data_IF_114702879054
#
_entry.id   IF_114702879054
#
_cell.length_a   1.000
_cell.length_b   1.000
_cell.length_c   1.000
_cell.angle_alpha   90.00
_cell.angle_beta   90.00
_cell.angle_gamma   90.00
#
_symmetry.space_group_name_H-M   'P 1'
#
loop_
_entity.id
_entity.type
_entity.pdbx_description
1 polymer ?
#
# COMPACT_ATOMS: atom_id res chain seq x y z
N UNK A 1 6.29 21.39 -12.07
CA UNK A 1 5.68 20.58 -11.33
C UNK A 1 5.05 19.22 -11.95
N UNK A 2 5.47 18.35 -11.35
CA UNK A 2 5.13 16.54 -12.51
C UNK A 2 3.56 16.74 -11.57
N UNK A 3 2.32 16.11 -12.36
CA UNK A 3 0.74 15.69 -12.46
C UNK A 3 1.14 14.18 -11.12
N UNK A 4 2.29 13.66 -11.19
CA UNK A 4 2.28 12.17 -11.27
C UNK A 4 3.24 11.81 -10.11
N UNK A 5 3.03 11.15 -9.32
CA UNK A 5 4.74 11.12 -8.06
C UNK A 5 4.36 8.88 -7.92
N UNK A 6 5.58 8.81 -8.12
CA UNK A 6 5.80 7.08 -7.40
C UNK A 6 5.72 7.14 -6.33
N UNK A 7 5.42 6.79 -4.96
CA UNK A 7 6.45 7.08 -3.60
C UNK A 7 6.08 5.08 -2.69
N UNK A 8 7.23 5.34 -1.81
CA UNK A 8 7.85 4.19 -0.90
C UNK A 8 7.63 4.79 0.28
N UNK A 9 7.41 3.97 1.15
CA UNK A 9 8.04 4.55 2.69
C UNK A 9 8.93 3.12 3.31
N UNK A 10 10.22 3.69 3.86
CA UNK A 10 10.89 2.36 4.42
C UNK A 10 11.01 3.03 6.17
N UNK A 11 11.11 1.94 6.94
CA UNK A 11 11.22 2.50 8.16
C UNK A 11 12.28 0.94 8.68
N UNK A 12 12.73 1.50 9.71
CA UNK A 12 13.51 0.27 10.36
C UNK A 12 15.10 -0.43 9.92
N UNK A 13 14.78 -0.21 8.39
CA UNK A 13 15.79 -0.50 7.12
C UNK A 13 14.90 -1.85 7.06
N UNK A 14 13.58 -2.08 7.09
CA UNK A 14 12.95 -3.02 6.83
C UNK A 14 13.12 -3.48 4.79
N UNK A 15 13.47 -2.49 4.22
CA UNK A 15 14.39 -2.50 2.88
C UNK A 15 14.63 -1.94 2.41
N UNK A 16 15.57 -1.75 1.35
CA UNK A 16 16.13 -0.78 0.23
C UNK A 16 15.61 0.05 -0.63
N UNK A 17 15.72 1.10 -1.58
CA UNK A 17 15.52 1.39 -2.56
C UNK A 17 15.94 0.66 -3.57
N UNK A 18 14.54 0.27 -4.69
CA UNK A 18 15.15 -0.24 -5.60
C UNK A 18 15.65 1.28 -7.00
N UNK A 19 16.65 0.87 -7.66
CA UNK A 19 16.54 1.17 -8.94
C UNK A 19 14.98 1.51 -9.43
N UNK A 20 15.20 2.87 -10.12
CA UNK A 20 13.73 2.05 -11.39
C UNK A 20 14.78 3.21 -12.73
N UNK A 21 13.33 3.02 -13.57
CA UNK A 21 13.45 3.68 -14.90
C UNK A 21 13.05 5.00 -14.90
N UNK A 22 13.68 6.24 -15.76
CA UNK A 22 12.93 7.12 -15.39
C UNK A 22 12.13 7.40 -16.26
N UNK A 23 10.70 8.18 -15.97
CA UNK A 23 9.69 8.18 -16.50
C UNK A 23 9.75 9.41 -16.59
N UNK A 24 9.43 10.34 -18.29
CA UNK A 24 9.18 11.68 -18.52
C UNK A 24 7.81 11.92 -17.26
N UNK A 25 7.75 13.21 -16.39
CA UNK A 25 6.86 13.49 -16.10
C UNK A 25 6.31 12.91 -14.62
N UNK A 26 7.44 12.16 -14.31
CA UNK A 26 7.10 11.49 -12.95
C UNK A 26 8.15 11.72 -12.19
N UNK A 27 7.73 12.20 -10.77
CA UNK A 27 8.60 12.14 -9.38
C UNK A 27 8.36 10.72 -9.03
N UNK A 28 9.89 10.84 -8.81
CA UNK A 28 10.18 9.30 -7.64
C UNK A 28 10.42 9.91 -6.19
N UNK A 29 9.42 9.70 -5.35
CA UNK A 29 9.34 9.97 -3.82
C UNK A 29 9.79 8.95 -2.63
N UNK A 30 10.58 8.70 -2.00
CA UNK A 30 10.72 8.08 -0.90
C UNK A 30 10.64 8.32 0.49
N UNK A 31 10.06 8.11 1.33
CA UNK A 31 9.96 8.40 2.73
C UNK A 31 10.96 7.61 3.67
N UNK A 32 12.09 7.65 4.54
CA UNK A 32 13.05 7.08 4.89
C UNK A 32 13.16 7.10 6.50
N UNK A 33 13.41 6.76 7.28
CA UNK A 33 13.80 7.05 8.21
C UNK A 33 15.27 7.18 9.26
N UNK A 34 15.88 6.23 8.28
CA UNK A 34 17.27 6.64 7.75
C UNK A 34 17.70 7.10 6.22
N UNK A 35 17.60 8.04 5.93
CA UNK A 35 17.51 8.64 4.52
C UNK A 35 19.56 8.48 4.14
N UNK A 36 19.35 7.98 3.07
CA UNK A 36 20.45 7.39 2.09
C UNK A 36 20.21 8.18 0.75
N UNK A 37 21.10 8.80 0.13
CA UNK A 37 21.18 8.93 -1.02
C UNK A 37 20.87 8.16 -2.15
N UNK A 38 20.10 8.67 -2.79
CA UNK A 38 19.93 7.48 -4.37
C UNK A 38 19.58 7.83 -5.36
N UNK A 39 20.00 7.33 -6.46
CA UNK A 39 20.00 7.90 -7.61
C UNK A 39 18.46 8.18 -8.09
N UNK A 40 17.38 8.75 -8.84
CA UNK A 40 16.45 8.86 -8.88
C UNK A 40 15.23 9.67 -8.13
N UNK A 41 15.78 9.06 -7.02
CA UNK A 41 14.57 9.13 -5.72
C UNK A 41 14.56 10.63 -5.20
N UNK A 42 13.59 11.11 -4.80
CA UNK A 42 13.76 12.52 -3.88
C UNK A 42 13.36 11.96 -2.27
N UNK A 43 14.71 11.53 -1.80
CA UNK A 43 14.82 10.67 -0.35
C UNK A 43 14.54 12.22 0.86
N UNK A 44 12.93 11.89 1.04
CA UNK A 44 11.85 12.33 2.33
C UNK A 44 12.39 12.44 3.88
N UNK A 45 13.30 12.54 4.56
CA UNK A 45 13.10 11.97 6.42
C UNK A 45 12.44 12.04 6.29
N UNK A 46 11.75 11.09 7.32
CA UNK A 46 10.84 10.54 8.28
C UNK A 46 10.87 11.39 10.28
N UNK A 47 10.30 12.14 10.13
CA UNK A 47 10.98 12.57 11.35
C UNK A 47 10.75 11.30 12.63
N UNK A 48 11.74 11.67 13.81
CA UNK A 48 12.05 10.61 14.69
C UNK A 48 10.30 9.97 15.23
N UNK A 49 10.19 8.81 15.69
CA UNK A 49 8.87 8.63 16.13
C UNK A 49 9.07 7.03 17.22
N UNK A 50 8.01 7.22 18.00
CA UNK A 50 7.79 6.04 18.80
C UNK A 50 7.07 5.00 18.76
N UNK A 51 6.36 5.02 17.69
CA UNK A 51 5.40 4.19 17.44
C UNK A 51 6.24 2.55 16.22
N UNK A 52 5.39 1.45 16.46
CA UNK A 52 5.88 0.27 15.41
C UNK A 52 6.01 1.10 14.28
N UNK A 53 7.42 0.83 13.59
CA UNK A 53 7.74 1.01 12.60
C UNK A 53 6.82 0.90 11.27
N UNK A 54 6.33 -0.43 10.75
CA UNK A 54 5.45 -0.24 10.17
C UNK A 54 3.65 0.27 9.82
N UNK A 55 3.64 0.76 11.32
CA UNK A 55 2.53 1.69 11.39
C UNK A 55 2.95 3.10 10.90
N UNK A 56 4.16 3.54 11.20
CA UNK A 56 4.66 4.73 10.51
C UNK A 56 4.43 4.80 8.95
N UNK A 57 5.49 3.83 8.73
CA UNK A 57 5.02 3.51 7.14
C UNK A 57 3.85 3.56 6.52
N UNK A 58 2.59 3.13 7.28
CA UNK A 58 1.23 3.19 6.88
C UNK A 58 0.26 4.32 6.73
N UNK A 59 1.45 5.59 7.59
CA UNK A 59 0.86 7.31 7.08
C UNK A 59 1.31 7.54 6.09
N UNK A 60 2.21 7.47 5.65
CA UNK A 60 2.63 7.39 4.08
C UNK A 60 2.26 7.32 2.98
N UNK A 61 1.88 5.81 3.41
CA UNK A 61 1.00 4.76 2.31
C UNK A 61 -0.34 5.44 2.09
N UNK A 62 -0.77 5.73 3.30
CA UNK A 62 -2.26 6.07 3.56
C UNK A 62 -3.11 7.79 3.39
N UNK A 63 -1.51 8.64 3.63
CA UNK A 63 -1.84 9.67 3.53
C UNK A 63 -1.28 10.52 2.41
N UNK A 64 -1.39 10.70 1.26
CA UNK A 64 -0.52 11.03 0.20
C UNK A 64 -1.29 12.87 0.23
N UNK A 65 -2.39 13.14 0.40
CA UNK A 65 -3.07 14.24 0.39
C UNK A 65 -2.32 15.54 1.57
N UNK A 66 -1.53 14.70 2.38
CA UNK A 66 -0.92 15.31 3.64
C UNK A 66 0.64 15.38 3.34
N UNK A 67 1.34 13.93 2.72
CA UNK A 67 3.21 14.04 2.82
C UNK A 67 3.16 14.92 1.20
N UNK A 68 2.20 14.71 0.31
CA UNK A 68 2.26 14.54 -1.37
C UNK A 68 1.26 15.59 -1.59
N UNK A 69 0.53 16.71 -1.29
CA UNK A 69 -0.61 17.43 -1.62
C UNK A 69 -0.25 18.11 -2.69
N UNK A 70 0.94 18.03 -3.67
CA UNK A 70 1.35 18.94 -4.47
C UNK A 70 0.79 17.93 -5.96
N UNK A 71 1.00 16.90 -5.97
CA UNK A 71 0.75 15.20 -6.74
C UNK A 71 -1.05 15.44 -6.74
N UNK A 72 -1.62 15.64 -8.31
CA UNK A 72 -3.01 15.21 -8.55
C UNK A 72 -3.02 13.61 -8.92
N UNK A 73 -1.93 12.78 -9.09
CA UNK A 73 -2.08 11.36 -9.11
C UNK A 73 -0.91 10.75 -8.00
N UNK A 74 -1.17 9.75 -7.29
CA UNK A 74 -0.22 8.78 -6.43
C UNK A 74 -0.27 7.48 -7.11
N UNK A 75 0.92 7.16 -7.30
CA UNK A 75 1.41 5.59 -7.23
C UNK A 75 1.84 4.96 -6.26
N UNK A 76 1.39 4.62 -5.31
CA UNK A 76 1.90 4.04 -4.09
C UNK A 76 2.99 2.50 -4.57
N UNK A 77 3.89 2.10 -4.32
CA UNK A 77 4.54 0.90 -4.51
C UNK A 77 5.04 0.51 -3.21
N UNK A 78 4.82 -0.81 -2.48
CA UNK A 78 5.64 -1.53 -1.73
C UNK A 78 6.88 -1.29 -1.62
N UNK A 79 8.15 -1.35 -1.17
CA UNK A 79 9.57 -1.09 -1.43
C UNK A 79 10.48 -2.57 -2.06
N UNK A 80 9.73 -3.65 -2.05
CA UNK A 80 9.70 -4.81 -2.75
C UNK A 80 9.87 -4.50 -4.22
N UNK A 81 8.97 -3.63 -4.79
CA UNK A 81 8.78 -3.24 -6.22
C UNK A 81 9.89 -2.80 -6.62
N UNK A 82 10.49 -3.21 -7.91
CA UNK A 82 11.58 -2.17 -8.72
C UNK A 82 10.56 -1.85 -10.08
N UNK A 83 10.41 -0.69 -10.06
CA UNK A 83 10.01 -0.09 -11.49
C UNK A 83 10.74 -0.57 -12.68
N UNK A 84 10.39 -0.60 -14.25
CA UNK A 84 10.90 -1.06 -14.60
C UNK A 84 10.37 -1.06 -16.20
N UNK A 85 9.26 0.02 -16.35
CA UNK A 85 8.50 0.31 -17.53
C UNK A 85 7.77 1.34 -17.25
N UNK A 86 7.85 2.83 -18.45
CA UNK A 86 6.72 3.80 -18.14
C UNK A 86 5.85 3.00 -18.43
N UNK A 87 5.40 2.07 -18.76
CA UNK A 87 4.26 1.55 -18.55
C UNK A 87 3.54 1.35 -17.66
N UNK A 88 3.91 1.30 -16.45
CA UNK A 88 3.46 1.81 -15.43
C UNK A 88 2.15 2.96 -15.15
N UNK A 89 2.26 3.63 -16.29
CA UNK A 89 1.32 4.98 -16.05
C UNK A 89 -0.23 4.13 -16.90
N UNK A 90 0.12 3.37 -17.41
CA UNK A 90 -1.21 2.84 -17.42
C UNK A 90 -2.01 2.70 -16.24
N UNK A 91 -1.84 2.49 -15.14
CA UNK A 91 -2.13 2.33 -14.13
C UNK A 91 -3.15 3.41 -13.79
N UNK A 92 -2.68 4.60 -14.01
CA UNK A 92 -3.74 6.00 -14.36
C UNK A 92 -4.55 5.74 -14.81
N UNK A 93 -4.61 5.04 -16.46
CA UNK A 93 -5.61 5.15 -17.32
C UNK A 93 -7.32 3.77 -16.61
N UNK A 94 -6.72 3.17 -15.58
CA UNK A 94 -7.70 2.51 -14.84
C UNK A 94 -8.72 3.07 -13.69
N UNK A 95 -7.97 4.23 -12.94
CA UNK A 95 -8.85 5.12 -11.99
C UNK A 95 -10.54 5.63 -13.00
N UNK A 96 -11.24 4.95 -12.67
CA UNK A 96 -12.41 4.97 -12.68
C UNK A 96 -13.15 6.20 -11.84
N UNK A 97 -14.47 5.87 -11.57
CA UNK A 97 -15.06 7.01 -10.97
C UNK A 97 -15.27 7.22 -9.54
N UNK A 98 -14.08 5.84 -8.91
CA UNK A 98 -14.30 5.77 -7.50
C UNK A 98 -12.64 6.42 -7.09
N UNK A 99 -11.68 6.85 -7.92
CA UNK A 99 -10.41 7.73 -7.60
C UNK A 99 -9.62 6.99 -7.55
N UNK A 100 -9.47 5.39 -7.50
CA UNK A 100 -8.67 4.71 -6.79
C UNK A 100 -8.72 3.26 -7.67
N UNK A 101 -7.55 2.72 -7.67
CA UNK A 101 -7.10 1.16 -8.55
C UNK A 101 -6.13 0.38 -7.91
N UNK A 102 -6.92 -0.56 -7.78
CA UNK A 102 -6.02 -1.79 -7.42
C UNK A 102 -6.28 -3.24 -8.01
N UNK A 103 -5.39 -4.05 -7.92
CA UNK A 103 -5.84 -5.54 -8.05
C UNK A 103 -6.30 -6.11 -7.08
N UNK A 104 -7.51 -7.05 -7.47
CA UNK A 104 -7.62 -7.91 -6.94
C UNK A 104 -6.71 -9.20 -6.32
N UNK A 105 -6.78 -9.95 -5.06
CA UNK A 105 -6.08 -10.79 -4.43
C UNK A 105 -6.22 -11.95 -5.22
N UNK A 106 -4.91 -12.72 -5.70
CA UNK A 106 -5.10 -13.65 -6.60
C UNK A 106 -5.58 -14.87 -6.16
N UNK A 107 -5.47 -15.13 -4.98
CA UNK A 107 -5.88 -16.57 -4.04
C UNK A 107 -6.68 -16.76 -3.28
N UNK A 108 -6.95 -15.83 -2.49
CA UNK A 108 -7.94 -15.73 -1.61
C UNK A 108 -8.99 -13.98 -1.53
N UNK A 109 -10.10 -14.44 -1.04
CA UNK A 109 -11.60 -13.56 -1.50
C UNK A 109 -12.01 -13.15 -0.05
N UNK A 110 -11.50 -13.50 1.25
CA UNK A 110 -11.76 -13.69 2.41
C UNK A 110 -10.85 -13.21 3.86
N UNK A 111 -11.45 -12.35 4.57
CA UNK A 111 -10.54 -11.97 5.39
C UNK A 111 -9.93 -13.28 6.88
N UNK A 112 -11.02 -14.31 6.98
CA UNK A 112 -10.82 -15.20 7.40
C UNK A 112 -9.76 -16.09 6.89
N UNK A 113 -9.80 -16.41 5.68
CA UNK A 113 -8.45 -16.97 4.91
C UNK A 113 -7.19 -16.33 5.12
N UNK A 114 -7.50 -15.03 4.84
CA UNK A 114 -6.34 -14.39 5.07
C UNK A 114 -5.84 -14.43 6.65
N UNK A 115 -6.79 -14.24 7.36
CA UNK A 115 -6.14 -13.96 8.98
C UNK A 115 -5.44 -15.73 9.06
N UNK A 116 -5.96 -16.83 8.63
CA UNK A 116 -5.13 -18.41 8.82
C UNK A 116 -3.79 -18.44 7.92
N UNK A 117 -3.26 -17.74 6.84
CA UNK A 117 -2.23 -17.69 5.79
C UNK A 117 -1.63 -16.50 6.83
N UNK A 118 -1.77 -15.66 7.21
CA UNK A 118 -1.00 -14.51 8.09
C UNK A 118 -0.65 -15.25 9.10
N UNK A 119 -1.47 -15.98 10.36
CA UNK A 119 -0.89 -16.23 11.32
C UNK A 119 0.37 -17.68 11.56
N UNK A 120 0.35 -17.91 9.69
CA UNK A 120 1.71 -18.18 9.92
C UNK A 120 3.09 -17.74 9.83
N UNK A 121 3.31 -16.31 9.30
CA UNK A 121 4.19 -15.63 9.37
C UNK A 121 4.66 -15.02 10.49
N UNK A 122 6.21 -15.19 10.91
CA UNK A 122 6.51 -14.58 11.85
C UNK A 122 6.11 -13.43 12.39
N UNK A 123 6.23 -11.94 11.48
CA UNK A 123 5.94 -10.90 11.83
C UNK A 123 4.84 -10.69 12.64
N UNK A 124 3.43 -11.56 12.21
CA UNK A 124 2.34 -11.41 12.76
C UNK A 124 2.52 -12.31 14.09
N UNK A 125 3.23 -12.76 14.69
CA UNK A 125 2.61 -13.86 15.88
C UNK A 125 2.62 -12.47 17.40
N UNK A 126 1.55 -13.36 17.56
CA UNK A 126 1.54 -12.32 18.81
C UNK A 126 0.40 -10.74 18.36
N UNK A 127 0.39 -10.68 17.19
CA UNK A 127 -0.72 -9.70 16.99
C UNK A 127 -2.13 -10.18 17.16
N UNK A 128 -2.75 -8.92 16.86
CA UNK A 128 -4.44 -9.08 17.41
C UNK A 128 -5.43 -9.17 16.20
N UNK A 129 -4.91 -10.21 14.67
CA UNK A 129 -5.39 -10.67 13.67
C UNK A 129 -6.37 -11.43 14.31
N UNK A 130 -6.67 -12.50 14.99
CA UNK A 130 -7.75 -13.09 15.31
C UNK A 130 -8.70 -11.95 15.68
N UNK A 131 -8.34 -11.18 16.23
CA UNK A 131 -9.68 -10.35 17.27
C UNK A 131 -10.18 -9.26 16.38
N UNK A 132 -9.24 -9.13 15.71
CA UNK A 132 -9.71 -7.78 14.49
C UNK A 132 -10.88 -8.69 13.55
N UNK A 133 -10.44 -10.08 13.01
CA UNK A 133 -11.60 -10.49 12.84
C UNK A 133 -12.92 -10.85 12.83
N UNK A 134 -12.86 -11.19 14.27
CA UNK A 134 -13.46 -11.65 15.39
C UNK A 134 -14.40 -10.03 15.46
N UNK A 135 -13.84 -9.31 15.95
CA UNK A 135 -14.97 -8.16 15.75
C UNK A 135 -15.67 -7.32 14.32
N UNK A 136 -14.95 -7.86 13.09
CA UNK A 136 -15.48 -7.48 11.92
C UNK A 136 -16.84 -8.01 12.02
N UNK A 137 -16.40 -9.71 11.69
CA UNK A 137 -17.50 -10.72 11.60
C UNK A 137 -18.58 -10.03 12.82
N UNK A 138 -18.34 -9.66 13.67
CA UNK A 138 -19.96 -8.88 14.72
C UNK A 138 -20.13 -7.51 14.29
N UNK A 139 -19.71 -7.21 13.44
CA UNK A 139 -20.24 -5.72 12.75
C UNK A 139 -21.22 -6.40 11.68
N UNK A 140 -21.16 -7.54 11.54
CA UNK A 140 -21.82 -7.95 9.75
C UNK A 140 -20.93 -7.87 8.50
N UNK A 141 -19.29 -7.82 8.45
CA UNK A 141 -18.26 -7.70 7.38
C UNK A 141 -18.87 -9.33 6.80
N UNK A 142 -19.03 -9.16 5.47
CA UNK A 142 -19.69 -10.43 4.91
C UNK A 142 -18.79 -11.29 4.76
N UNK A 143 -18.47 -12.36 4.72
CA UNK A 143 -17.44 -13.53 4.11
C UNK A 143 -17.41 -13.61 2.87
N UNK A 144 -16.54 -13.61 2.25
CA UNK A 144 -16.06 -13.50 0.24
C UNK A 144 -16.53 -12.25 0.05
N UNK A 145 -16.00 -11.54 0.90
CA UNK A 145 -16.27 -10.05 0.11
C UNK A 145 -15.26 -9.52 -0.96
N UNK A 146 -13.96 -10.09 -0.74
CA UNK A 146 -13.19 -9.91 -1.51
C UNK A 146 -11.84 -8.87 -1.01
N UNK A 147 -10.35 -9.46 -1.51
CA UNK A 147 -9.29 -8.93 -1.00
C UNK A 147 -8.80 -8.10 -2.13
N UNK A 148 -8.17 -7.34 -1.63
CA UNK A 148 -6.93 -6.44 -2.55
C UNK A 148 -5.38 -6.94 -2.25
N UNK A 149 -4.48 -6.27 -3.27
CA UNK A 149 -3.08 -6.17 -3.25
C UNK A 149 -2.81 -5.30 -2.90
N UNK A 150 -2.44 -4.96 -1.75
CA UNK A 150 -2.02 -3.51 -1.31
C UNK A 150 -0.72 -3.00 -1.23
N UNK A 151 -0.15 -3.48 -2.09
CA UNK A 151 1.42 -3.20 -2.38
C UNK A 151 1.42 -2.31 -3.52
N UNK A 152 0.31 -2.04 -4.49
CA UNK A 152 0.17 -1.35 -5.67
C UNK A 152 -0.88 -1.02 -5.66
N UNK A 153 -0.72 0.75 -5.72
CA UNK A 153 -2.23 1.41 -5.05
C UNK A 153 -1.88 2.45 -6.02
N UNK A 154 -2.83 2.93 -7.51
CA UNK A 154 -2.94 4.08 -8.04
C UNK A 154 -4.23 4.60 -7.70
N UNK A 155 -4.45 6.15 -7.52
CA UNK A 155 -4.91 6.74 -6.90
C UNK A 155 -4.86 8.53 -7.26
N UNK A 156 -5.97 9.40 -7.26
CA UNK A 156 -6.15 10.76 -7.41
C UNK A 156 -6.07 10.93 -5.51
N UNK A 157 -4.89 11.94 -5.57
CA UNK A 157 -4.85 12.54 -4.58
C UNK A 157 -5.83 13.11 -3.53
N UNK A 158 -6.55 14.33 -4.48
CA UNK A 158 -7.39 15.05 -4.08
C UNK A 158 -8.96 14.70 -4.01
N UNK A 159 -9.19 13.11 -4.43
CA UNK A 159 -10.46 12.71 -4.05
C UNK A 159 -10.86 12.62 -2.46
N UNK A 160 -12.13 13.13 -2.15
CA UNK A 160 -12.53 12.91 -1.03
C UNK A 160 -12.92 11.48 -0.46
N UNK A 161 -13.65 10.73 -1.31
CA UNK A 161 -13.81 9.78 -0.95
C UNK A 161 -12.65 8.52 -0.54
N UNK A 162 -11.61 8.92 -1.64
CA UNK A 162 -10.21 7.61 -1.47
C UNK A 162 -9.43 8.44 -0.16
N UNK A 163 -10.13 10.01 0.14
CA UNK A 163 -9.23 10.44 1.26
C UNK A 163 -9.65 9.31 2.53
N UNK A 164 -11.20 9.47 2.34
CA UNK A 164 -12.36 8.71 3.59
C UNK A 164 -12.08 7.41 3.52
N UNK A 165 -11.76 6.59 2.61
CA UNK A 165 -11.47 5.16 2.47
C UNK A 165 -9.85 4.61 3.31
N UNK A 166 -8.99 5.71 2.84
CA UNK A 166 -7.80 5.70 3.21
C UNK A 166 -7.55 6.21 4.89
N UNK A 167 -8.13 7.09 5.31
CA UNK A 167 -8.16 7.22 6.55
C UNK A 167 -8.72 6.68 7.36
N UNK A 168 -9.66 6.15 7.03
CA UNK A 168 -10.75 4.53 7.98
C UNK A 168 -9.33 3.40 7.92
N UNK A 169 -8.45 3.10 6.91
CA UNK A 169 -7.94 2.36 6.71
C UNK A 169 -6.59 2.30 7.64
N UNK A 170 -5.77 3.32 7.61
CA UNK A 170 -5.14 4.27 8.37
C UNK A 170 -5.01 3.49 10.07
N UNK A 171 -6.68 4.50 10.50
CA UNK A 171 -7.26 4.10 11.43
C UNK A 171 -7.30 2.97 12.22
N UNK A 172 -7.86 1.82 11.05
CA UNK A 172 -8.23 0.57 11.78
C UNK A 172 -7.00 -0.24 11.69
N UNK A 173 -5.50 0.03 11.09
CA UNK A 173 -4.38 -0.24 11.28
C UNK A 173 -3.44 0.09 12.48
N UNK A 174 -3.73 1.38 13.26
CA UNK A 174 -3.29 1.63 14.23
C UNK A 174 -4.30 0.95 15.77
N UNK A 175 -5.60 0.78 15.58
CA UNK A 175 -6.48 -0.02 16.28
C UNK A 175 -6.11 -1.44 16.32
N UNK A 176 -5.66 -1.92 15.53
CA UNK A 176 -5.49 -3.46 15.55
C UNK A 176 -4.10 -4.28 14.94
N UNK A 177 -3.86 -4.11 14.30
CA UNK A 177 -2.81 -4.37 13.39
C UNK A 177 -2.47 -4.17 12.18
N UNK A 178 -0.88 -4.02 11.71
CA UNK A 178 -0.37 -3.66 10.29
C UNK A 178 -0.60 -4.24 9.53
N UNK A 179 -1.48 -5.63 9.31
CA UNK A 179 -1.83 -6.22 8.23
C UNK A 179 -2.53 -5.66 7.67
N UNK A 180 -2.59 -5.28 6.31
CA UNK A 180 -3.09 -4.31 5.02
C UNK A 180 -4.40 -5.14 4.62
N UNK A 181 -4.37 -6.76 3.91
CA UNK A 181 -5.44 -7.56 3.54
C UNK A 181 -6.38 -7.57 4.89
N UNK A 182 -6.20 -7.41 5.61
CA UNK A 182 -7.77 -7.86 6.94
C UNK A 182 -8.36 -6.32 7.36
N UNK A 183 -7.25 -5.42 7.11
CA UNK A 183 -8.17 -4.01 7.63
C UNK A 183 -8.78 -3.32 6.30
N UNK A 184 -8.35 -3.19 5.34
CA UNK A 184 -8.44 -2.61 4.00
C UNK A 184 -10.07 -3.13 3.41
N UNK A 185 -10.34 -3.86 3.14
CA UNK A 185 -11.32 -5.06 2.82
C UNK A 185 -12.68 -4.43 3.64
N UNK A 186 -12.26 -3.93 5.05
CA UNK A 186 -13.23 -3.64 6.50
C UNK A 186 -13.27 -1.98 5.37
N UNK A 187 -12.49 -1.52 5.43
CA UNK A 187 -12.53 0.06 5.45
C UNK A 187 -13.78 0.17 3.84
N UNK A 188 -13.26 -0.52 3.13
CA UNK A 188 -14.09 -0.85 1.58
C UNK A 188 -15.50 -0.80 1.73
N UNK A 189 -15.57 -1.87 2.88
CA UNK A 189 -17.18 -2.05 3.24
C UNK A 189 -17.80 -0.95 3.54
N UNK A 190 -17.37 -0.20 4.74
CA UNK A 190 -17.40 0.73 5.54
C UNK A 190 -17.79 1.80 4.76
N UNK A 191 -16.98 2.42 3.87
CA UNK A 191 -17.02 3.69 3.07
C UNK A 191 -18.21 3.47 1.92
N UNK A 192 -17.73 2.17 1.29
CA UNK A 192 -18.73 1.57 0.14
C UNK A 192 -17.88 2.14 -1.08
N UNK A 193 -16.30 2.72 -0.88
CA UNK A 193 -15.45 2.68 -2.03
C UNK A 193 -14.70 1.66 -2.72
N UNK A 194 -14.88 1.12 -3.51
CA UNK A 194 -14.50 0.16 -4.08
C UNK A 194 -13.68 0.10 -4.98
N UNK A 195 -12.09 0.22 -5.19
CA UNK A 195 -11.50 -0.04 -5.77
C UNK A 195 -11.66 -0.03 -7.51
N UNK A 196 -11.27 0.28 -8.49
CA UNK A 196 -11.58 0.17 -9.82
C UNK A 196 -10.36 -0.80 -10.57
N UNK A 197 -10.69 -1.84 -11.54
CA UNK A 197 -9.73 -3.09 -11.33
C UNK A 197 -8.49 -2.34 -12.11
N UNK A 198 -7.52 -2.85 -11.74
CA UNK A 198 -5.74 -2.89 -12.39
C UNK A 198 -6.58 -4.30 -13.61
N UNK A 199 -5.46 -4.10 -14.62
CA UNK A 199 -5.48 -4.61 -15.70
C UNK A 199 -5.74 -6.38 -15.41
N UNK A 200 -7.07 -7.33 -15.85
CA UNK A 200 -7.23 -8.24 -14.73
C UNK A 200 -6.45 -9.32 -15.73
N UNK A 201 -5.61 -8.70 -16.88
CA UNK A 201 -4.28 -10.06 -17.56
C UNK A 201 -3.02 -10.16 -16.69
N UNK A 202 -3.12 -9.13 -15.32
CA UNK A 202 -1.87 -9.40 -14.95
C UNK A 202 -2.26 -9.25 -13.06
N UNK A 203 -1.31 -9.37 -12.58
CA UNK A 203 -1.39 -9.53 -11.43
C UNK A 203 -0.08 -8.83 -10.25
N UNK A 204 -0.03 -8.30 -9.64
CA UNK A 204 1.31 -7.48 -8.59
C UNK A 204 2.27 -8.39 -8.73
N UNK A 205 2.31 -9.32 -8.94
CA UNK A 205 3.41 -10.33 -8.85
C UNK A 205 3.99 -10.78 -10.60
N UNK A 206 3.39 -10.51 -11.59
CA UNK A 206 3.36 -10.74 -13.17
C UNK A 206 2.89 -9.95 -13.56
N UNK A 207 3.22 -8.92 -13.91
CA UNK A 207 3.23 -7.45 -14.69
C UNK A 207 4.87 -6.78 -14.85
N UNK A 208 4.33 -6.43 -16.41
CA UNK A 208 5.59 -5.64 -16.72
C UNK A 208 6.14 -4.43 -16.15
N UNK A 209 4.99 -3.74 -15.63
CA UNK A 209 5.70 -2.50 -14.99
C UNK A 209 6.47 -2.84 -13.72
N UNK A 210 7.00 -3.74 -13.65
CA UNK A 210 7.74 -3.66 -12.26
C UNK A 210 8.05 -5.20 -11.82
N UNK A 211 9.43 -5.16 -11.23
CA UNK A 211 10.01 -6.59 -10.70
C UNK A 211 9.59 -6.41 -9.28
N UNK A 212 9.07 -7.59 -8.45
CA UNK A 212 9.29 -8.10 -7.24
C UNK A 212 10.89 -8.81 -7.07
N UNK A 213 11.32 -7.82 -5.97
CA UNK A 213 12.41 -8.41 -5.32
C UNK A 213 12.30 -8.46 -4.37
N UNK A 214 12.76 -10.04 -3.53
CA UNK A 214 13.39 -9.63 -2.28
C UNK A 214 13.54 -8.90 -1.02
N UNK A 215 12.61 -9.32 -0.10
CA UNK A 215 13.34 -7.58 1.19
C UNK A 215 14.65 -7.91 1.16
N UNK A 216 15.11 -7.20 2.32
CA UNK A 216 16.45 -7.37 2.68
C UNK A 216 16.37 -8.44 3.45
N UNK A 217 17.66 -9.33 3.72
CA UNK A 217 17.39 -10.12 4.50
C UNK A 217 17.80 -9.99 5.99
N UNK A 218 18.28 -8.88 6.39
CA UNK A 218 17.88 -8.25 7.68
C UNK A 218 16.51 -7.66 8.28
N UNK A 219 15.44 -7.43 6.87
CA UNK A 219 13.74 -7.14 7.62
C UNK A 219 13.23 -8.00 8.36
N UNK A 220 13.62 -8.86 8.16
CA UNK A 220 13.03 -10.24 8.68
C UNK A 220 12.88 -10.45 10.39
N UNK A 221 13.95 -9.33 11.21
CA UNK A 221 13.82 -9.81 12.29
C UNK A 221 13.53 -7.97 13.36
N UNK A 222 12.96 -7.29 12.42
CA UNK A 222 12.24 -6.31 13.30
C UNK A 222 10.81 -5.85 13.45
#
# INVERSE_FOLDING_TARGET
>A
MNPVVVCTAITARYDSLKPHVDIPGVDFVAFMDEPEDHDGWDVRPIPPYSEHPRLVAKAYKCLPHIYLPEYEYNIWLDADFQVTSESLLESLNCIGPTGIAMWRHTHRDDIGAERDASMWQPKYLGTQIPQQVAHYASEGFPEHFGLWCTGVIARKTSNPEVRRLMELWLSENHRWTYQDQISFPYAVWKTGVVPDPLPPQWTAIDCPWFQLLPHNPHALVA
#
